data_IF_229766293386
#
_entry.id   IF_229766293386
#
_cell.length_a   1.000
_cell.length_b   1.000
_cell.length_c   1.000
_cell.angle_alpha   90.00
_cell.angle_beta   90.00
_cell.angle_gamma   90.00
#
_symmetry.space_group_name_H-M   'P 1'
#
loop_
_entity.id
_entity.type
_entity.pdbx_description
1 polymer ?
#
# COMPACT_ATOMS: atom_id res chain seq x y z
N UNK A 1 53.64 -44.03 -28.56
CA UNK A 1 52.19 -44.33 -28.65
C UNK A 1 52.38 -43.22 -27.29
N UNK A 2 52.07 -41.58 -27.58
CA UNK A 2 50.69 -41.52 -27.20
C UNK A 2 49.58 -42.00 -26.10
N UNK A 3 49.66 -41.20 -25.57
CA UNK A 3 48.69 -40.03 -25.35
C UNK A 3 49.10 -39.07 -23.85
N UNK A 4 49.04 -37.81 -23.62
CA UNK A 4 49.13 -37.03 -22.50
C UNK A 4 47.74 -36.64 -22.40
N UNK A 5 47.87 -36.08 -20.94
CA UNK A 5 46.48 -35.12 -20.58
C UNK A 5 44.99 -35.40 -20.94
N UNK A 6 44.06 -35.23 -19.84
CA UNK A 6 43.02 -34.19 -19.29
C UNK A 6 42.35 -34.65 -18.21
N UNK A 7 41.77 -34.37 -17.04
CA UNK A 7 40.47 -34.04 -16.38
C UNK A 7 40.74 -33.29 -15.05
N UNK A 8 40.73 -32.35 -15.26
CA UNK A 8 40.67 -31.70 -13.88
C UNK A 8 40.35 -29.94 -14.79
N UNK A 9 39.04 -29.71 -14.82
CA UNK A 9 38.56 -28.28 -15.17
C UNK A 9 36.59 -28.66 -14.74
N UNK A 10 36.08 -28.29 -13.34
CA UNK A 10 35.03 -28.23 -13.35
C UNK A 10 34.55 -28.05 -12.32
N UNK A 11 34.98 -26.59 -11.61
CA UNK A 11 33.97 -26.05 -10.21
C UNK A 11 34.67 -24.64 -10.51
N UNK A 12 33.55 -23.81 -10.76
CA UNK A 12 34.33 -21.95 -10.70
C UNK A 12 32.43 -21.55 -11.00
N UNK A 13 31.51 -21.98 -11.44
CA UNK A 13 30.41 -21.35 -12.05
C UNK A 13 29.42 -20.95 -11.06
N UNK A 14 30.04 -21.27 -9.80
CA UNK A 14 28.60 -20.87 -9.10
C UNK A 14 28.65 -19.31 -8.22
N UNK A 15 29.96 -18.67 -8.25
CA UNK A 15 30.02 -17.31 -7.69
C UNK A 15 29.29 -16.18 -7.99
N UNK A 16 28.87 -16.59 -9.87
CA UNK A 16 28.76 -15.27 -10.87
C UNK A 16 27.28 -14.85 -10.48
N UNK A 17 26.06 -16.04 -10.27
CA UNK A 17 24.57 -15.96 -10.30
C UNK A 17 24.48 -15.12 -9.39
N UNK A 18 25.19 -15.43 -8.07
CA UNK A 18 24.40 -14.61 -6.39
C UNK A 18 25.28 -12.94 -6.69
N UNK A 19 26.36 -12.82 -7.54
CA UNK A 19 26.61 -11.59 -6.93
C UNK A 19 25.17 -10.95 -8.46
N UNK A 20 25.60 -11.09 -9.55
CA UNK A 20 24.26 -10.64 -10.43
C UNK A 20 22.85 -10.56 -9.62
N UNK A 21 22.89 -11.55 -9.04
CA UNK A 21 20.96 -11.29 -8.06
C UNK A 21 21.06 -10.28 -6.81
N UNK A 22 22.46 -10.00 -6.15
CA UNK A 22 22.92 -8.91 -5.57
C UNK A 22 22.63 -8.01 -5.93
N UNK A 23 23.40 -7.47 -6.95
CA UNK A 23 23.79 -6.32 -7.90
C UNK A 23 22.27 -5.96 -8.06
N UNK A 24 21.30 -6.66 -8.63
CA UNK A 24 20.23 -6.54 -9.38
C UNK A 24 18.78 -6.20 -8.14
N UNK A 25 18.92 -6.69 -7.32
CA UNK A 25 18.54 -6.18 -5.96
C UNK A 25 18.57 -4.84 -5.32
N UNK A 26 19.84 -4.24 -5.39
CA UNK A 26 20.07 -3.02 -5.23
C UNK A 26 19.95 -2.04 -5.88
N UNK A 27 20.09 -2.27 -7.59
CA UNK A 27 19.26 -1.56 -8.24
C UNK A 27 17.80 -1.02 -8.16
N UNK A 28 16.73 -2.28 -7.82
CA UNK A 28 15.49 -2.20 -7.45
C UNK A 28 15.58 -1.60 -5.86
N UNK A 29 16.14 -1.52 -5.37
CA UNK A 29 16.21 -0.99 -4.00
C UNK A 29 16.81 0.68 -4.23
N UNK A 30 17.45 1.12 -5.18
CA UNK A 30 17.19 1.87 -5.70
C UNK A 30 16.24 2.91 -6.23
N UNK A 31 15.74 1.67 -7.20
CA UNK A 31 14.58 2.52 -7.98
C UNK A 31 13.43 2.69 -6.90
N UNK A 32 12.94 1.79 -5.82
CA UNK A 32 12.27 2.51 -4.98
C UNK A 32 12.38 3.57 -4.36
N UNK A 33 13.81 3.87 -4.03
CA UNK A 33 13.98 4.67 -3.19
C UNK A 33 13.73 6.16 -4.03
N UNK A 34 14.14 6.18 -5.38
CA UNK A 34 14.04 7.15 -6.06
C UNK A 34 12.55 7.80 -6.64
N UNK A 35 11.87 6.77 -7.03
CA UNK A 35 10.29 6.98 -7.07
C UNK A 35 9.70 7.04 -5.59
N UNK A 36 10.30 7.11 -4.11
CA UNK A 36 9.37 7.55 -3.19
C UNK A 36 9.04 6.95 -2.69
N UNK A 37 8.68 5.40 -3.07
CA UNK A 37 7.63 4.22 -3.12
C UNK A 37 7.42 3.68 -1.27
N UNK A 38 8.29 3.88 -0.19
CA UNK A 38 8.09 3.74 0.46
C UNK A 38 7.55 4.61 1.70
N UNK A 39 7.24 6.32 1.18
CA UNK A 39 6.61 7.05 1.38
C UNK A 39 5.07 7.37 1.15
N UNK A 40 5.25 6.80 -0.08
CA UNK A 40 3.81 6.51 -0.75
C UNK A 40 2.91 5.67 0.32
N UNK A 41 3.71 4.32 0.32
CA UNK A 41 3.01 3.45 1.33
C UNK A 41 2.44 3.63 2.64
N UNK A 42 3.99 4.66 3.25
CA UNK A 42 3.48 4.52 4.61
C UNK A 42 2.79 6.06 4.60
N UNK A 43 2.19 6.51 3.90
CA UNK A 43 1.37 7.89 3.84
C UNK A 43 -0.32 6.87 3.56
N UNK A 44 -0.48 5.38 2.62
CA UNK A 44 -1.63 4.84 2.30
C UNK A 44 -1.81 4.56 3.59
N UNK A 45 -0.98 3.82 4.49
CA UNK A 45 -0.88 3.13 5.30
C UNK A 45 -1.58 4.25 6.61
N UNK A 46 -1.22 4.89 6.81
CA UNK A 46 -1.43 6.49 7.79
C UNK A 46 -3.07 7.02 7.72
N UNK A 47 -3.36 7.07 5.75
CA UNK A 47 -4.76 7.42 5.52
C UNK A 47 -5.65 5.92 5.72
N UNK A 48 -5.68 5.06 5.64
CA UNK A 48 -5.87 3.88 6.23
C UNK A 48 -6.43 3.88 7.52
N UNK A 49 -5.40 4.08 8.55
CA UNK A 49 -5.64 4.63 9.85
C UNK A 49 -6.56 5.10 10.39
N UNK A 50 -6.22 6.27 9.97
CA UNK A 50 -7.67 7.67 9.95
C UNK A 50 -8.67 7.23 9.50
N UNK A 51 -8.61 6.81 8.73
CA UNK A 51 -10.52 5.82 8.09
C UNK A 51 -10.96 5.11 8.50
N UNK A 52 -10.26 3.95 8.96
CA UNK A 52 -10.30 2.70 10.09
C UNK A 52 -11.13 3.40 11.26
N UNK A 53 -10.29 4.46 11.82
CA UNK A 53 -10.53 5.00 13.26
C UNK A 53 -12.25 5.67 13.01
N UNK A 54 -12.23 6.50 12.06
CA UNK A 54 -13.59 7.31 11.73
C UNK A 54 -14.97 6.48 11.70
N UNK A 55 -14.38 5.22 10.83
CA UNK A 55 -15.22 4.14 10.54
C UNK A 55 -16.17 3.13 11.90
N UNK A 56 -15.20 2.94 12.63
CA UNK A 56 -14.66 2.25 13.83
C UNK A 56 -15.84 3.14 14.66
N UNK A 57 -15.46 4.20 15.23
CA UNK A 57 -16.46 5.60 16.04
C UNK A 57 -18.20 4.72 15.36
N UNK A 58 -18.26 5.14 14.46
CA UNK A 58 -19.42 5.21 13.49
C UNK A 58 -20.12 4.10 13.85
N UNK A 59 -19.40 2.60 13.77
CA UNK A 59 -20.06 1.35 13.91
C UNK A 59 -20.17 1.46 15.39
N UNK A 60 -19.36 1.99 16.54
CA UNK A 60 -19.87 1.68 18.23
C UNK A 60 -20.78 2.22 18.66
N UNK A 61 -20.65 3.79 17.92
CA UNK A 61 -22.08 4.78 18.02
C UNK A 61 -23.42 3.81 17.79
N UNK A 62 -23.39 3.42 16.20
CA UNK A 62 -24.28 2.43 15.39
C UNK A 62 -25.02 1.09 16.64
N UNK A 63 -23.97 0.58 17.46
CA UNK A 63 -24.34 -0.64 17.56
C UNK A 63 -25.20 -0.05 19.36
N UNK A 64 -24.14 1.03 19.67
CA UNK A 64 -25.21 1.31 21.34
C UNK A 64 -26.12 1.87 20.84
N UNK A 65 -26.80 2.34 19.93
CA UNK A 65 -28.19 3.14 19.65
C UNK A 65 -28.90 1.57 19.54
N UNK A 66 -28.20 0.39 19.11
CA UNK A 66 -29.32 -0.25 18.77
C UNK A 66 -29.58 -1.17 20.09
N UNK A 67 -28.26 -1.59 20.87
CA UNK A 67 -28.41 -2.21 22.47
C UNK A 67 -29.40 -1.79 23.47
N UNK A 68 -30.02 -0.17 23.56
CA UNK A 68 -31.36 0.58 23.97
C UNK A 68 -30.04 1.09 24.99
N UNK A 69 -29.21 1.31 24.70
CA UNK A 69 -28.25 2.23 25.70
C UNK A 69 -28.29 3.63 26.05
N UNK A 70 -28.41 4.25 26.74
CA UNK A 70 -28.67 5.60 27.44
C UNK A 70 -27.82 6.08 26.32
N UNK A 71 -28.41 6.97 25.09
CA UNK A 71 -27.93 7.95 24.58
C UNK A 71 -26.51 9.01 25.41
N UNK A 72 -25.55 9.09 25.29
CA UNK A 72 -25.05 9.31 25.78
C UNK A 72 -23.56 8.58 26.78
N UNK A 73 -24.26 7.75 27.16
CA UNK A 73 -23.63 6.38 27.40
C UNK A 73 -22.67 5.18 26.54
N UNK A 74 -21.79 6.09 26.05
CA UNK A 74 -20.25 5.20 25.58
C UNK A 74 -19.81 4.27 26.88
N UNK A 75 -19.48 3.06 27.17
CA UNK A 75 -18.91 2.53 28.05
C UNK A 75 -17.39 2.76 27.21
N UNK A 76 -16.47 3.42 27.69
CA UNK A 76 -15.30 4.15 27.18
C UNK A 76 -14.22 2.51 27.09
N UNK A 77 -14.68 1.41 27.78
CA UNK A 77 -13.83 -0.06 27.92
C UNK A 77 -14.01 -0.38 26.36
N UNK A 78 -15.73 -0.35 26.18
CA UNK A 78 -15.69 -0.63 24.30
C UNK A 78 -15.20 0.34 23.91
N UNK A 79 -15.28 1.50 23.83
CA UNK A 79 -14.27 2.32 22.47
C UNK A 79 -13.11 1.85 22.93
N UNK A 80 -12.33 1.69 23.47
CA UNK A 80 -10.85 1.34 23.68
C UNK A 80 -10.68 -0.28 23.03
N UNK A 81 -11.39 -1.26 23.21
CA UNK A 81 -11.50 -2.52 23.12
C UNK A 81 -11.73 -2.01 21.10
N UNK A 82 -12.62 -1.60 20.42
CA UNK A 82 -12.68 -1.43 18.92
C UNK A 82 -11.42 -0.53 18.70
N UNK A 83 -11.19 0.27 19.26
CA UNK A 83 -9.75 0.98 18.97
C UNK A 83 -8.57 0.34 19.14
N UNK A 84 -8.09 -0.46 19.57
CA UNK A 84 -7.41 -1.52 19.83
C UNK A 84 -7.26 -2.72 18.67
N UNK A 85 -8.74 -2.86 18.58
CA UNK A 85 -8.80 -3.69 17.09
C UNK A 85 -8.53 -3.03 15.78
N UNK A 86 -9.02 -1.57 15.40
CA UNK A 86 -8.85 -1.12 14.55
C UNK A 86 -7.34 -1.00 14.51
N UNK A 87 -6.55 -0.16 15.46
CA UNK A 87 -4.98 -0.43 15.56
C UNK A 87 -4.39 -1.81 14.71
N UNK A 88 -4.72 -2.86 15.47
CA UNK A 88 -4.51 -4.07 15.03
C UNK A 88 -4.69 -3.99 13.68
N UNK A 89 -5.61 -4.49 13.20
CA UNK A 89 -5.95 -4.12 11.42
C UNK A 89 -4.97 -3.23 10.86
N UNK A 90 -4.79 -2.37 11.10
CA UNK A 90 -3.80 -0.78 10.62
C UNK A 90 -2.50 -1.44 10.73
N UNK A 91 -1.90 -1.99 11.95
CA UNK A 91 -0.50 -2.33 11.69
C UNK A 91 -0.60 -3.53 10.95
N UNK A 92 -1.17 -4.20 10.45
CA UNK A 92 -1.21 -6.14 9.53
C UNK A 92 0.42 -5.71 8.46
N UNK A 93 0.71 -4.60 8.07
CA UNK A 93 1.77 -4.39 7.18
C UNK A 93 2.73 -2.95 7.73
N UNK A 94 3.63 -3.61 7.31
CA UNK A 94 4.70 -2.27 7.27
C UNK A 94 4.87 -1.26 6.33
N UNK A 95 5.06 -0.29 5.87
CA UNK A 95 5.87 0.14 4.12
C UNK A 95 7.06 -0.48 3.65
N UNK A 96 7.60 -1.01 4.91
CA UNK A 96 8.98 -1.34 4.36
C UNK A 96 8.44 -2.77 3.99
N UNK A 97 7.26 -3.74 4.15
CA UNK A 97 7.25 -4.88 4.05
C UNK A 97 6.47 -5.11 2.36
N UNK A 98 5.32 -3.93 2.62
CA UNK A 98 4.78 -3.56 1.30
C UNK A 98 6.39 -3.23 0.05
N UNK A 99 6.89 -2.65 0.22
CA UNK A 99 8.29 -2.06 -0.72
C UNK A 99 8.90 -3.38 -1.21
N UNK A 100 8.81 -4.26 -0.21
CA UNK A 100 9.94 -5.54 -0.18
C UNK A 100 9.02 -6.45 -1.08
N UNK A 101 7.74 -6.86 -0.64
CA UNK A 101 6.89 -7.33 -1.87
C UNK A 101 7.33 -6.97 -3.07
N UNK A 102 6.79 -5.35 -3.18
CA UNK A 102 6.39 -4.99 -4.54
C UNK A 102 7.67 -4.93 -5.56
N UNK A 103 8.98 -5.05 -4.63
CA UNK A 103 10.21 -5.13 -5.24
C UNK A 103 10.28 -6.58 -5.94
N UNK A 104 9.90 -7.81 -5.09
CA UNK A 104 9.81 -9.00 -5.54
C UNK A 104 9.05 -9.04 -7.17
N UNK A 105 8.10 -8.34 -7.36
CA UNK A 105 7.26 -7.94 -8.58
C UNK A 105 7.77 -7.59 -9.48
N UNK A 106 8.36 -6.40 -9.22
CA UNK A 106 8.61 -5.78 -10.45
C UNK A 106 10.04 -5.93 -11.30
N UNK A 107 11.38 -6.20 -10.76
CA UNK A 107 12.25 -6.77 -11.62
C UNK A 107 12.16 -8.53 -11.67
N UNK A 108 10.92 -8.73 -11.87
CA UNK A 108 10.80 -9.99 -12.25
C UNK A 108 10.88 -10.32 -14.11
N UNK A 109 10.25 -9.30 -14.96
CA UNK A 109 10.20 -9.04 -16.07
C UNK A 109 11.61 -7.97 -17.14
N UNK A 110 12.22 -7.59 -16.58
CA UNK A 110 12.88 -6.37 -16.77
C UNK A 110 14.45 -7.14 -17.00
N UNK A 111 15.07 -6.51 -17.95
CA UNK A 111 16.88 -6.87 -17.68
C UNK A 111 17.48 -5.95 -17.14
N UNK A 112 19.13 -6.66 -16.89
CA UNK A 112 19.69 -5.40 -15.79
C UNK A 112 19.74 -4.26 -16.81
N UNK A 113 20.03 -3.89 -17.93
CA UNK A 113 20.13 -2.94 -18.64
C UNK A 113 18.78 -1.92 -18.41
N UNK A 114 17.55 -2.85 -18.72
CA UNK A 114 16.26 -2.16 -18.22
C UNK A 114 16.10 -1.25 -16.89
N UNK A 115 16.79 -1.97 -15.70
CA UNK A 115 16.61 -1.90 -14.44
C UNK A 115 17.68 -0.36 -14.10
N UNK A 116 18.58 -0.76 -15.06
CA UNK A 116 19.85 0.78 -14.89
C UNK A 116 19.21 1.90 -15.77
N UNK A 117 18.53 1.84 -16.99
CA UNK A 117 18.00 3.16 -17.83
C UNK A 117 16.94 3.82 -16.15
N UNK A 118 16.07 2.95 -15.96
CA UNK A 118 14.94 3.32 -15.45
C UNK A 118 15.49 3.79 -14.01
N UNK A 119 16.62 3.40 -13.71
CA UNK A 119 17.09 3.99 -12.19
C UNK A 119 18.03 5.72 -12.90
N UNK A 120 18.66 5.12 -13.80
CA UNK A 120 18.99 6.72 -14.38
C UNK A 120 18.11 8.05 -14.93
N UNK A 121 16.88 7.09 -15.22
CA UNK A 121 15.30 8.15 -15.56
C UNK A 121 15.21 9.01 -13.99
N UNK A 122 15.18 8.35 -13.20
CA UNK A 122 14.38 8.88 -11.62
C UNK A 122 15.91 9.37 -11.29
N UNK A 123 16.61 9.32 -11.36
CA UNK A 123 17.91 10.23 -10.06
C UNK A 123 18.13 11.68 -11.61
N UNK A 124 17.89 11.50 -12.40
CA UNK A 124 17.53 13.03 -13.69
C UNK A 124 17.11 13.72 -12.98
N UNK A 125 17.47 15.33 -13.88
CA UNK A 125 16.38 16.03 -12.95
C UNK A 125 14.64 16.28 -13.36
N UNK A 126 14.73 15.47 -14.93
CA UNK A 126 13.22 15.39 -15.23
C UNK A 126 12.84 14.41 -14.30
N UNK A 127 12.92 13.45 -13.95
CA UNK A 127 12.57 11.92 -13.39
C UNK A 127 11.84 12.10 -11.62
N UNK A 128 12.92 12.71 -11.21
CA UNK A 128 13.09 13.73 -10.03
C UNK A 128 11.33 14.87 -9.78
N UNK A 129 11.23 15.54 -11.00
CA UNK A 129 10.55 16.42 -11.33
C UNK A 129 8.98 15.57 -11.21
N UNK A 130 8.90 14.74 -12.21
CA UNK A 130 8.07 13.96 -13.06
C UNK A 130 7.60 13.10 -11.16
N UNK A 131 8.24 12.40 -10.61
CA UNK A 131 8.17 11.85 -8.97
C UNK A 131 7.37 13.13 -8.22
N UNK A 132 8.07 13.89 -8.20
CA UNK A 132 7.30 15.38 -7.46
C UNK A 132 5.95 15.61 -7.91
N UNK A 133 5.71 15.55 -9.63
CA UNK A 133 4.72 15.93 -9.97
C UNK A 133 3.39 15.03 -9.95
N UNK A 134 4.37 13.71 -9.78
CA UNK A 134 2.90 12.33 -9.32
C UNK A 134 2.54 12.47 -7.90
N UNK A 135 3.26 12.66 -7.28
CA UNK A 135 2.73 12.48 -6.28
C UNK A 135 1.73 13.68 -5.29
N UNK A 136 2.29 14.95 -6.11
CA UNK A 136 1.01 15.69 -5.76
C UNK A 136 -0.02 15.76 -6.65
N UNK A 137 -0.03 15.36 -7.88
CA UNK A 137 -1.64 14.96 -8.47
C UNK A 137 -2.19 13.99 -8.09
N UNK A 138 -1.37 12.78 -7.55
CA UNK A 138 -2.27 11.19 -7.11
C UNK A 138 -2.92 12.10 -5.49
N UNK A 139 -2.33 13.07 -4.72
CA UNK A 139 -2.75 13.16 -3.52
C UNK A 139 -3.97 14.40 -3.67
N UNK A 140 -3.59 15.36 -4.87
CA UNK A 140 -5.22 16.23 -5.12
C UNK A 140 -6.05 14.85 -6.08
N UNK A 141 -5.84 14.17 -6.36
CA UNK A 141 -6.86 13.16 -7.23
C UNK A 141 -7.57 12.20 -6.03
N UNK A 142 -6.85 11.96 -4.96
CA UNK A 142 -7.05 10.88 -4.13
C UNK A 142 -8.18 11.76 -3.00
N UNK A 143 -7.99 12.99 -2.67
CA UNK A 143 -8.46 13.73 -1.66
C UNK A 143 -9.69 14.07 -2.37
N UNK A 144 -9.93 14.23 -4.05
CA UNK A 144 -10.95 15.27 -5.03
C UNK A 144 -11.85 13.33 -4.80
N UNK A 145 -11.61 12.64 -5.64
CA UNK A 145 -12.22 11.05 -4.97
C UNK A 145 -12.87 10.37 -3.80
N UNK A 146 -12.24 10.87 -2.62
CA UNK A 146 -12.79 10.60 -1.70
C UNK A 146 -13.87 11.74 -1.50
N UNK A 147 -14.02 12.71 -1.81
CA UNK A 147 -14.86 13.60 -1.48
C UNK A 147 -16.37 13.29 -2.37
N UNK A 148 -15.91 13.44 -3.68
CA UNK A 148 -17.14 12.77 -4.17
C UNK A 148 -17.59 11.70 -4.09
N UNK A 149 -16.79 10.62 -3.73
CA UNK A 149 -17.23 9.17 -2.88
C UNK A 149 -18.37 9.11 -1.85
N UNK A 150 -18.05 10.12 -0.81
CA UNK A 150 -18.89 10.29 0.62
C UNK A 150 -19.72 11.23 -0.08
N UNK A 151 -19.90 11.89 -0.78
CA UNK A 151 -21.08 12.84 -1.79
C UNK A 151 -22.07 11.93 -2.09
N UNK A 152 -21.18 11.19 -2.95
CA UNK A 152 -22.26 10.04 -3.90
C UNK A 152 -22.93 8.71 -3.26
N UNK A 153 -22.30 8.29 -2.24
CA UNK A 153 -22.39 7.32 -0.92
C UNK A 153 -23.74 8.01 0.17
N UNK A 154 -23.81 8.95 0.50
CA UNK A 154 -25.15 9.60 1.05
C UNK A 154 -25.83 10.01 0.38
N UNK A 155 -25.87 10.32 -1.01
CA UNK A 155 -27.21 10.49 -1.50
C UNK A 155 -27.38 9.12 -2.07
N UNK A 156 -27.23 7.88 -2.29
CA UNK A 156 -27.41 6.61 -2.88
C UNK A 156 -28.15 6.09 -0.91
N UNK A 157 -27.75 6.49 0.49
CA UNK A 157 -27.81 5.75 1.65
C UNK A 157 -29.01 6.84 1.44
N UNK A 158 -29.63 8.30 1.24
CA UNK A 158 -30.43 8.96 1.43
C UNK A 158 -31.81 8.04 0.35
N UNK A 159 -31.51 8.04 -0.62
CA UNK A 159 -32.16 7.31 -1.94
C UNK A 159 -32.99 5.83 -1.15
N UNK A 160 -32.38 5.13 -0.67
CA UNK A 160 -32.53 3.71 -0.10
C UNK A 160 -33.17 4.02 0.95
N UNK A 161 -33.05 4.85 1.50
CA UNK A 161 -34.00 4.98 3.22
C UNK A 161 -35.41 5.89 3.05
N UNK A 162 -35.44 6.31 1.85
CA UNK A 162 -37.11 6.86 0.98
C UNK A 162 -37.79 5.44 0.51
N UNK A 163 -37.06 4.60 -0.65
CA UNK A 163 -37.58 3.38 -0.41
C UNK A 163 -38.14 2.12 0.35
N UNK A 164 -36.73 2.10 1.20
CA UNK A 164 -37.44 1.05 2.66
C UNK A 164 -38.83 1.74 3.08
N UNK A 165 -38.53 3.25 3.03
CA UNK A 165 -39.94 4.13 3.98
C UNK A 165 -41.11 3.68 3.20
N UNK A 166 -40.95 4.11 1.58
CA UNK A 166 -42.31 3.57 0.87
C UNK A 166 -42.45 1.84 0.50
N UNK A 167 -41.80 1.16 0.86
CA UNK A 167 -42.05 -0.43 0.90
C UNK A 167 -42.84 -1.04 1.79
N UNK A 168 -42.08 -0.50 3.36
CA UNK A 168 -43.22 -0.46 5.06
C UNK A 168 -43.98 0.24 5.29
N UNK A 169 -44.38 1.24 4.40
CA UNK A 169 -45.75 1.69 4.45
C UNK A 169 -47.04 1.30 3.52
N UNK A 170 -46.87 -0.01 3.08
CA UNK A 170 -48.02 -0.76 2.16
C UNK A 170 -47.80 -2.25 3.38
#
# INVERSE_FOLDING_TARGET
MRALSAFVIGVLFWGAAVADEATRRETIAKIVEAQGLTQMFQQQLDQGKASASDIGKNIVQKMLAETGAPRGQTDPRLEQVFQRYLERCAAMFSARELVDTWSQFYGKDLTESELDQILAYYQSPVGKKDVFASQTAMTGFSKTMSAQGQERLNASISQLMTDLKTALAK
#
